data_IF_029964527434
#
_entry.id   IF_029964527434
#
_cell.length_a   1.000
_cell.length_b   1.000
_cell.length_c   1.000
_cell.angle_alpha   90.00
_cell.angle_beta   90.00
_cell.angle_gamma   90.00
#
_symmetry.space_group_name_H-M   'P 1'
#
loop_
_entity.id
_entity.type
_entity.pdbx_description
1 polymer ?
#
# COMPACT_ATOMS: atom_id res chain seq x y z
N UNK A 1 65.33 -29.25 -39.76
CA UNK A 1 63.85 -29.36 -39.35
C UNK A 1 63.44 -28.28 -38.07
N UNK A 2 62.94 -27.18 -38.98
CA UNK A 2 62.04 -26.00 -38.41
C UNK A 2 61.05 -26.32 -37.60
N UNK A 3 60.26 -26.02 -36.51
CA UNK A 3 59.27 -26.06 -35.99
C UNK A 3 58.50 -24.86 -36.08
N UNK A 4 58.08 -24.43 -36.96
CA UNK A 4 56.88 -23.51 -37.50
C UNK A 4 55.16 -23.22 -36.46
N UNK A 5 55.41 -22.51 -35.73
CA UNK A 5 53.96 -21.97 -36.23
C UNK A 5 52.93 -23.30 -34.97
N UNK A 6 52.50 -23.30 -33.82
CA UNK A 6 51.32 -23.79 -33.12
C UNK A 6 51.07 -22.56 -31.86
N UNK A 7 51.94 -21.29 -31.68
CA UNK A 7 51.70 -20.99 -30.71
C UNK A 7 50.51 -19.19 -31.32
N UNK A 8 50.53 -19.13 -31.71
CA UNK A 8 50.08 -18.00 -32.78
C UNK A 8 48.39 -18.39 -32.78
N UNK A 9 47.37 -19.52 -32.60
CA UNK A 9 46.19 -19.70 -32.39
C UNK A 9 45.26 -19.53 -30.61
N UNK A 10 46.41 -19.98 -29.85
CA UNK A 10 45.86 -19.85 -28.44
C UNK A 10 46.27 -18.69 -27.93
N UNK A 11 47.26 -17.72 -28.02
CA UNK A 11 46.48 -16.23 -27.89
C UNK A 11 45.82 -15.04 -28.70
N UNK A 12 45.36 -15.86 -29.85
CA UNK A 12 43.63 -15.13 -30.40
C UNK A 12 42.70 -15.56 -29.61
N UNK A 13 42.43 -16.66 -28.89
CA UNK A 13 41.62 -17.33 -28.25
C UNK A 13 41.27 -16.47 -26.92
N UNK A 14 42.41 -16.57 -26.30
CA UNK A 14 42.57 -15.64 -24.90
C UNK A 14 42.13 -14.25 -24.94
N UNK A 15 42.59 -13.49 -26.20
CA UNK A 15 42.16 -12.51 -25.83
C UNK A 15 40.80 -11.76 -26.36
N UNK A 16 40.16 -12.88 -27.29
CA UNK A 16 39.05 -12.72 -27.57
C UNK A 16 37.65 -13.18 -26.48
N UNK A 17 38.17 -14.39 -25.58
CA UNK A 17 37.62 -14.48 -24.50
C UNK A 17 37.43 -12.88 -23.21
N UNK A 18 38.54 -12.89 -22.89
CA UNK A 18 38.62 -11.47 -22.35
C UNK A 18 37.09 -10.54 -22.59
N UNK A 19 37.01 -10.11 -23.97
CA UNK A 19 35.92 -9.02 -23.60
C UNK A 19 34.10 -9.94 -23.62
N UNK A 20 34.51 -10.95 -24.27
CA UNK A 20 32.83 -11.30 -24.33
C UNK A 20 32.78 -12.23 -22.29
N UNK A 21 33.75 -12.12 -21.88
CA UNK A 21 33.19 -13.00 -20.64
C UNK A 21 33.15 -11.34 -19.58
N UNK A 22 33.76 -10.26 -20.13
CA UNK A 22 33.40 -9.26 -19.57
C UNK A 22 32.23 -8.63 -19.66
N UNK A 23 31.78 -8.93 -20.61
CA UNK A 23 30.14 -8.85 -21.64
C UNK A 23 29.15 -9.50 -21.02
N UNK A 24 29.79 -10.84 -21.06
CA UNK A 24 28.61 -11.90 -19.89
C UNK A 24 28.48 -11.20 -18.83
N UNK A 25 29.83 -11.18 -17.78
CA UNK A 25 30.06 -10.59 -16.58
C UNK A 25 28.73 -9.71 -15.97
N UNK A 26 28.72 -8.62 -17.50
CA UNK A 26 28.02 -7.13 -17.28
C UNK A 26 26.62 -7.12 -17.94
N UNK A 27 26.34 -8.13 -18.60
CA UNK A 27 24.46 -8.68 -19.19
C UNK A 27 24.39 -9.45 -17.25
N UNK A 28 25.22 -9.83 -17.06
CA UNK A 28 24.40 -10.81 -15.61
C UNK A 28 24.31 -10.03 -14.40
N UNK A 29 25.36 -8.86 -14.41
CA UNK A 29 25.05 -8.16 -13.34
C UNK A 29 24.05 -6.85 -13.71
N UNK A 30 23.56 -6.42 -14.97
CA UNK A 30 22.66 -5.88 -15.12
C UNK A 30 21.19 -7.13 -15.07
N UNK A 31 20.98 -8.27 -15.53
CA UNK A 31 19.84 -8.93 -14.81
C UNK A 31 19.60 -9.04 -13.80
N UNK A 32 20.46 -9.24 -13.16
CA UNK A 32 20.26 -9.04 -10.97
C UNK A 32 19.93 -7.59 -10.88
N UNK A 33 20.68 -7.27 -11.21
CA UNK A 33 20.42 -5.31 -10.34
C UNK A 33 19.29 -5.35 -11.02
N UNK A 34 17.88 -5.75 -12.00
CA UNK A 34 16.91 -5.82 -12.38
C UNK A 34 15.74 -6.61 -12.08
N UNK A 35 16.64 -7.60 -11.30
CA UNK A 35 15.94 -8.90 -10.51
C UNK A 35 15.72 -7.92 -9.39
N UNK A 36 16.91 -7.79 -8.73
CA UNK A 36 17.02 -7.14 -7.16
C UNK A 36 15.74 -5.68 -7.22
N UNK A 37 15.79 -4.89 -8.54
CA UNK A 37 14.83 -3.93 -8.18
C UNK A 37 13.52 -4.73 -8.27
N UNK A 38 13.04 -5.30 -9.22
CA UNK A 38 11.79 -5.53 -9.06
C UNK A 38 11.17 -6.35 -7.94
N UNK A 39 12.02 -6.80 -7.41
CA UNK A 39 11.90 -8.31 -5.77
C UNK A 39 11.67 -6.91 -5.03
N UNK A 40 12.38 -6.27 -4.82
CA UNK A 40 12.62 -5.02 -3.86
C UNK A 40 11.06 -4.13 -4.13
N UNK A 41 10.42 -3.59 -5.21
CA UNK A 41 9.55 -2.62 -5.00
C UNK A 41 7.97 -3.76 -5.05
N UNK A 42 7.96 -5.34 -5.66
CA UNK A 42 7.19 -6.03 -4.97
C UNK A 42 6.68 -6.38 -3.24
N UNK A 43 8.42 -5.99 -2.68
CA UNK A 43 8.25 -6.31 -1.31
C UNK A 43 7.48 -4.91 -0.55
N UNK A 44 8.29 -4.04 -1.14
CA UNK A 44 7.37 -2.80 -0.63
C UNK A 44 5.65 -2.33 -0.42
N UNK A 45 5.11 -2.86 -2.05
CA UNK A 45 3.70 -2.78 -2.06
C UNK A 45 3.41 -3.78 -0.91
N UNK A 46 3.91 -4.96 -0.59
CA UNK A 46 2.77 -5.73 0.05
C UNK A 46 3.68 -5.02 1.50
N UNK A 47 4.23 -4.58 1.74
CA UNK A 47 4.72 -3.93 3.52
C UNK A 47 3.84 -3.02 3.82
N UNK A 48 3.38 -2.13 2.36
CA UNK A 48 2.30 -1.04 2.64
C UNK A 48 0.67 -1.56 2.59
N UNK A 49 0.51 -2.70 2.01
CA UNK A 49 -0.72 -2.99 2.00
C UNK A 49 -0.58 -4.48 3.33
N UNK A 50 0.02 -4.84 3.71
CA UNK A 50 -0.08 -5.06 5.17
C UNK A 50 -0.45 -4.24 6.74
N UNK A 51 0.56 -3.06 5.92
CA UNK A 51 0.49 -2.04 7.18
C UNK A 51 -1.22 -1.44 6.88
N UNK A 52 -1.73 -1.08 5.44
CA UNK A 52 -2.63 -0.81 5.64
C UNK A 52 -4.06 -1.73 5.86
N UNK A 53 -3.93 -2.77 5.83
CA UNK A 53 -4.88 -3.75 6.35
C UNK A 53 -4.84 -3.59 8.26
N UNK A 54 -3.36 -3.05 8.69
CA UNK A 54 -3.51 -3.27 10.51
C UNK A 54 -3.83 -1.70 10.76
N UNK A 55 -3.38 -0.96 9.94
CA UNK A 55 -4.30 0.63 10.04
C UNK A 55 -6.14 0.74 10.52
N UNK A 56 -6.69 0.10 8.62
CA UNK A 56 -8.15 0.01 8.87
C UNK A 56 -8.55 -1.11 10.43
N UNK A 57 -7.91 -2.17 10.81
CA UNK A 57 -8.24 -2.86 11.76
C UNK A 57 -8.31 -2.59 12.98
N UNK A 58 -7.37 -1.54 13.06
CA UNK A 58 -7.11 -0.71 14.14
C UNK A 58 -8.12 0.06 14.10
N UNK A 59 -8.67 0.83 13.32
CA UNK A 59 -10.16 2.14 13.47
C UNK A 59 -10.99 1.29 13.20
N UNK A 60 -11.32 0.25 12.64
CA UNK A 60 -12.79 -0.78 12.92
C UNK A 60 -12.62 -0.80 14.24
N UNK A 61 -11.53 -1.37 15.30
CA UNK A 61 -11.68 -1.56 16.80
C UNK A 61 -12.18 0.10 17.15
N UNK A 62 -11.76 1.35 17.18
CA UNK A 62 -11.67 2.30 17.84
C UNK A 62 -13.19 2.53 17.68
N UNK A 63 -13.46 1.53 15.73
CA UNK A 63 -14.88 2.66 15.91
C UNK A 63 -16.25 1.90 17.00
N UNK A 64 -16.00 0.67 16.84
CA UNK A 64 -16.38 -0.58 17.52
C UNK A 64 -16.53 -0.22 19.20
N UNK A 65 -15.22 0.09 19.11
CA UNK A 65 -15.11 0.70 21.07
C UNK A 65 -15.89 1.75 21.56
N UNK A 66 -15.95 3.01 20.38
CA UNK A 66 -16.41 4.32 20.52
C UNK A 66 -18.25 3.84 20.63
N UNK A 67 -18.65 2.82 19.48
CA UNK A 67 -20.15 2.77 19.83
C UNK A 67 -20.58 2.21 20.63
N UNK A 68 -20.31 0.97 21.23
CA UNK A 68 -20.01 0.62 22.31
C UNK A 68 -20.30 1.64 23.79
N UNK A 69 -19.43 2.73 23.87
CA UNK A 69 -19.29 4.31 25.13
C UNK A 69 -20.24 4.58 24.63
N UNK A 70 -20.51 4.73 23.33
CA UNK A 70 -21.40 6.27 23.15
C UNK A 70 -23.14 5.64 22.62
N UNK A 71 -23.07 4.87 22.48
CA UNK A 71 -24.42 4.13 21.69
C UNK A 71 -24.34 4.61 20.41
N UNK A 72 -23.67 5.59 19.49
CA UNK A 72 -23.70 5.98 17.95
C UNK A 72 -22.15 5.87 17.91
N UNK A 73 -22.50 5.99 16.37
CA UNK A 73 -21.32 5.85 15.43
C UNK A 73 -20.90 7.44 15.42
N UNK A 74 -19.48 7.94 14.93
CA UNK A 74 -18.98 9.24 15.03
C UNK A 74 -19.60 9.88 13.99
N UNK A 75 -20.57 11.19 14.43
CA UNK A 75 -20.81 11.88 13.26
C UNK A 75 -19.67 12.75 12.28
N UNK A 76 -20.76 13.33 11.46
CA UNK A 76 -19.65 13.98 10.59
C UNK A 76 -18.53 13.25 9.46
N UNK A 77 -18.14 14.35 8.62
CA UNK A 77 -17.02 13.88 7.74
C UNK A 77 -15.99 13.50 8.57
N UNK A 78 -15.04 12.85 7.60
CA UNK A 78 -13.63 12.50 8.43
C UNK A 78 -13.46 12.93 9.27
N UNK A 79 -13.14 14.50 9.30
CA UNK A 79 -12.35 15.40 10.64
C UNK A 79 -12.72 15.25 11.71
N UNK A 80 -14.20 15.01 11.77
CA UNK A 80 -14.99 15.37 12.86
C UNK A 80 -14.93 13.60 13.44
N UNK A 81 -15.28 13.17 12.59
CA UNK A 81 -14.86 11.75 13.04
C UNK A 81 -13.26 10.85 13.76
N UNK A 82 -12.58 11.14 13.08
CA UNK A 82 -11.54 11.51 13.70
C UNK A 82 -11.43 12.16 15.10
N UNK A 83 -11.86 13.79 14.71
CA UNK A 83 -11.90 13.83 16.08
C UNK A 83 -12.22 13.82 17.45
N UNK A 84 -13.21 13.10 17.34
CA UNK A 84 -14.10 12.43 18.14
C UNK A 84 -14.37 11.13 19.06
N UNK A 85 -13.10 10.39 17.76
CA UNK A 85 -12.24 9.38 18.02
C UNK A 85 -10.77 9.12 18.85
N UNK A 86 -10.51 11.00 18.56
CA UNK A 86 -9.27 10.86 19.56
C UNK A 86 -9.70 11.85 20.14
N UNK A 87 -10.41 12.36 20.87
CA UNK A 87 -11.26 13.16 22.20
C UNK A 87 -11.75 11.77 23.16
N UNK A 88 -12.18 10.88 22.88
CA UNK A 88 -12.34 9.73 23.58
C UNK A 88 -11.54 8.82 23.90
N UNK A 89 -11.28 8.56 25.19
CA UNK A 89 -9.95 8.56 25.92
C UNK A 89 -9.88 6.95 25.47
N UNK A 90 -11.15 5.69 25.00
CA UNK A 90 -10.49 4.24 25.11
C UNK A 90 -10.07 4.42 23.71
N UNK A 91 -10.75 4.96 23.10
CA UNK A 91 -10.64 4.96 21.28
C UNK A 91 -9.34 5.61 20.87
N UNK A 92 -8.83 6.54 21.70
CA UNK A 92 -7.21 7.25 21.45
C UNK A 92 -6.63 6.17 21.66
N UNK A 93 -6.40 5.55 22.36
CA UNK A 93 -5.02 4.39 22.47
C UNK A 93 -5.16 3.32 21.24
N UNK A 94 -6.16 3.21 20.43
CA UNK A 94 -6.45 2.71 19.08
C UNK A 94 -5.66 3.44 17.59
N UNK A 95 -5.73 4.70 18.50
CA UNK A 95 -5.09 5.75 17.46
C UNK A 95 -3.76 6.26 17.27
N UNK A 96 -3.04 5.69 18.41
CA UNK A 96 -1.79 6.02 18.84
C UNK A 96 -0.82 5.66 18.10
N UNK A 97 0.18 6.16 17.36
CA UNK A 97 1.13 5.65 15.98
C UNK A 97 0.36 5.43 14.93
N UNK A 98 -0.62 6.09 14.51
CA UNK A 98 -1.08 5.74 12.88
C UNK A 98 -0.82 7.23 12.38
N UNK A 99 -1.13 7.10 11.24
CA UNK A 99 -0.09 8.16 10.39
C UNK A 99 -1.37 9.32 10.49
N UNK A 100 -1.09 10.79 11.12
CA UNK A 100 -1.78 11.53 11.18
C UNK A 100 -1.60 12.72 10.50
N UNK A 101 -2.23 13.79 9.51
CA UNK A 101 -2.15 14.99 9.20
C UNK A 101 -3.18 16.24 9.71
N UNK A 102 -2.64 17.31 9.70
CA UNK A 102 -3.24 18.44 10.48
C UNK A 102 -4.10 18.66 9.18
N UNK A 103 -5.13 19.00 9.10
CA UNK A 103 -5.30 20.33 8.05
C UNK A 103 -5.26 21.27 8.53
N UNK A 104 -5.46 22.40 7.27
CA UNK A 104 -5.20 23.75 7.27
C UNK A 104 -6.17 24.60 8.37
N UNK A 105 -6.94 23.82 8.81
CA UNK A 105 -8.15 24.11 9.90
C UNK A 105 -7.72 23.71 11.25
N UNK A 106 -6.70 22.89 11.70
CA UNK A 106 -5.95 21.87 12.59
C UNK A 106 -7.24 20.76 12.81
N UNK A 107 -7.55 20.72 11.79
CA UNK A 107 -8.56 19.33 11.90
C UNK A 107 -7.96 17.82 11.86
N UNK A 108 -7.61 16.73 12.94
CA UNK A 108 -6.86 15.70 12.49
C UNK A 108 -7.42 14.84 11.07
N UNK A 109 -6.88 14.62 9.90
CA UNK A 109 -7.16 13.20 9.43
C UNK A 109 -6.09 12.45 9.86
N UNK A 110 -6.80 11.70 9.35
CA UNK A 110 -6.08 9.83 9.08
C UNK A 110 -6.01 9.64 7.99
N UNK A 111 -4.72 9.03 7.89
CA UNK A 111 -3.84 8.74 6.61
C UNK A 111 -3.97 6.80 6.64
N UNK A 112 -3.70 6.75 4.99
CA UNK A 112 -3.40 5.37 5.09
C UNK A 112 -2.09 5.00 4.87
N UNK A 113 -1.30 3.85 4.77
CA UNK A 113 -0.02 3.53 4.66
C UNK A 113 0.12 4.51 3.64
N UNK A 114 -0.24 4.61 2.39
CA UNK A 114 0.23 4.98 1.45
C UNK A 114 0.32 6.72 1.37
N UNK A 115 -0.15 6.89 2.81
CA UNK A 115 -0.19 8.55 2.99
C UNK A 115 -0.94 9.66 1.95
N UNK A 116 -2.14 8.96 1.71
CA UNK A 116 -3.54 9.06 1.36
C UNK A 116 -4.19 9.69 2.46
N UNK A 117 -5.16 10.58 2.85
CA UNK A 117 -6.50 10.69 3.83
C UNK A 117 -7.37 9.60 3.53
N UNK A 118 -7.77 8.91 4.30
CA UNK A 118 -8.71 8.26 4.50
C UNK A 118 -9.91 8.88 4.04
N UNK A 119 -10.62 7.78 3.94
CA UNK A 119 -12.43 8.54 3.63
C UNK A 119 -13.47 7.56 4.64
N UNK A 120 -14.32 8.40 5.43
CA UNK A 120 -15.59 7.75 6.47
C UNK A 120 -16.77 7.98 5.69
N UNK A 121 -17.37 6.59 6.03
CA UNK A 121 -19.24 6.37 5.31
C UNK A 121 -20.06 6.71 6.03
N UNK A 122 -20.18 8.02 5.90
CA UNK A 122 -21.48 8.92 6.64
C UNK A 122 -22.69 7.98 6.24
N UNK A 123 -22.91 7.64 5.50
CA UNK A 123 -24.28 7.01 3.98
C UNK A 123 -23.73 5.33 3.46
N UNK A 124 -24.88 4.58 3.35
CA UNK A 124 -24.23 2.98 2.74
C UNK A 124 -24.15 3.53 1.30
N UNK A 125 -22.71 3.85 0.84
CA UNK A 125 -22.71 3.93 -0.38
C UNK A 125 -22.03 2.32 -0.85
N UNK A 126 -23.14 1.96 -1.88
CA UNK A 126 -23.34 0.34 -2.44
C UNK A 126 -23.54 -0.58 -0.72
N UNK A 127 -22.40 -1.43 -0.65
CA UNK A 127 -22.18 -2.45 0.33
C UNK A 127 -21.65 -2.18 1.17
N UNK A 128 -20.80 -0.87 1.25
CA UNK A 128 -20.18 -0.56 2.90
C UNK A 128 -20.79 0.04 3.80
N UNK A 129 -20.63 -0.50 5.21
CA UNK A 129 -21.26 -0.15 5.98
C UNK A 129 -21.27 1.06 6.61
N UNK A 130 -22.03 1.83 6.47
CA UNK A 130 -22.18 3.24 7.26
C UNK A 130 -21.03 3.16 8.85
N UNK A 131 -20.47 4.71 9.23
CA UNK A 131 -19.52 4.50 9.59
C UNK A 131 -17.92 4.04 9.57
N UNK A 132 -17.96 3.54 8.79
CA UNK A 132 -16.57 2.89 8.56
C UNK A 132 -15.06 3.33 7.83
N UNK A 133 -14.41 3.44 7.81
CA UNK A 133 -12.67 4.00 7.66
C UNK A 133 -12.82 3.22 6.29
N UNK A 134 -12.81 3.71 5.24
CA UNK A 134 -11.84 3.26 3.49
C UNK A 134 -10.26 4.40 3.47
N UNK A 135 -9.71 3.12 2.64
CA UNK A 135 -8.43 3.69 2.32
C UNK A 135 -8.31 3.66 0.53
N UNK A 136 -8.13 4.28 -0.14
CA UNK A 136 -7.84 4.68 -1.57
C UNK A 136 -6.83 4.24 -1.96
N UNK A 137 -5.73 3.26 -1.31
CA UNK A 137 -5.19 1.88 -1.58
C UNK A 137 -4.03 2.91 -2.52
N UNK A 138 -3.38 2.53 -3.50
CA UNK A 138 -1.38 2.52 -3.72
C UNK A 138 -2.37 3.80 -4.86
N UNK A 139 -2.83 3.75 -5.49
CA UNK A 139 -3.60 4.31 -6.88
C UNK A 139 -4.55 5.93 -6.37
N UNK A 140 -4.58 5.52 -4.72
CA UNK A 140 -5.17 6.95 -4.33
C UNK A 140 -6.71 7.62 -4.62
N UNK A 141 -6.99 6.65 -5.26
CA UNK A 141 -8.92 6.35 -5.74
C UNK A 141 -9.52 5.75 -4.99
N UNK A 142 -10.84 6.47 -4.43
CA UNK A 142 -11.78 5.76 -3.79
C UNK A 142 -13.08 5.39 -5.16
N UNK A 143 -13.26 4.29 -4.87
CA UNK A 143 -14.04 3.42 -5.96
C UNK A 143 -15.53 4.44 -5.96
N UNK A 144 -16.56 4.30 -6.77
CA UNK A 144 -17.41 4.84 -7.34
C UNK A 144 -18.57 3.85 -7.63
N UNK A 145 -19.14 3.15 -6.86
CA UNK A 145 -20.21 2.50 -7.52
C UNK A 145 -21.59 2.90 -8.12
N UNK A 146 -21.87 4.19 -8.21
CA UNK A 146 -22.23 4.91 -9.03
C UNK A 146 -22.04 5.36 -10.45
N UNK A 147 -20.64 5.59 -11.12
CA UNK A 147 -19.42 5.85 -12.19
C UNK A 147 -20.14 4.77 -13.01
N UNK A 148 -20.26 5.32 -14.33
CA UNK A 148 -19.92 4.63 -15.33
C UNK A 148 -18.62 4.24 -15.66
N UNK A 149 -17.40 4.53 -15.22
CA UNK A 149 -15.95 4.17 -15.46
C UNK A 149 -15.49 2.89 -14.78
N UNK A 150 -15.51 1.60 -15.76
CA UNK A 150 -14.68 0.36 -15.14
C UNK A 150 -13.60 0.44 -14.14
N UNK A 151 -12.81 1.76 -14.40
CA UNK A 151 -11.72 1.83 -13.10
C UNK A 151 -11.80 2.11 -12.07
N UNK A 152 -13.30 2.88 -12.54
CA UNK A 152 -14.20 3.15 -10.60
C UNK A 152 -14.58 2.48 -9.78
N UNK A 153 -15.38 1.43 -10.69
CA UNK A 153 -16.14 -0.03 -10.21
C UNK A 153 -15.11 -1.05 -9.47
N UNK A 154 -13.44 -1.32 -10.49
CA UNK A 154 -12.66 -1.89 -10.52
C UNK A 154 -11.46 -1.51 -8.71
N UNK A 155 -11.73 -0.25 -8.82
CA UNK A 155 -11.77 0.26 -7.08
C UNK A 155 -12.48 0.45 -6.01
N UNK A 156 -13.62 0.16 -6.48
CA UNK A 156 -14.35 -0.12 -5.77
C UNK A 156 -14.81 -1.57 -5.06
N UNK A 157 -14.25 -2.15 -5.92
CA UNK A 157 -13.76 -3.95 -5.70
C UNK A 157 -12.49 -4.13 -4.91
N UNK A 158 -11.34 -2.60 -4.96
CA UNK A 158 -10.41 -2.57 -4.02
C UNK A 158 -10.75 -2.09 -2.51
N UNK A 159 -11.50 -0.64 -2.75
CA UNK A 159 -11.95 -0.30 -1.23
C UNK A 159 -13.11 -1.71 -0.41
N UNK A 160 -12.59 -2.97 -0.74
CA UNK A 160 -12.63 -3.93 -0.56
C UNK A 160 -11.44 -4.14 1.54
N UNK A 161 -10.35 -2.83 1.80
CA UNK A 161 -10.15 -3.04 3.05
C UNK A 161 -10.90 -2.67 3.87
N UNK A 162 -12.15 -2.73 3.92
CA UNK A 162 -13.67 -3.02 4.84
C UNK A 162 -13.47 -3.63 5.96
N UNK A 163 -12.71 -3.47 7.39
CA UNK A 163 -12.36 -4.67 8.18
C UNK A 163 -13.07 -5.74 8.96
N UNK A 164 -14.76 -5.49 7.90
CA UNK A 164 -15.68 -6.78 7.79
C UNK A 164 -15.33 -7.96 7.41
N UNK A 165 -14.70 -7.59 6.06
CA UNK A 165 -14.57 -8.59 4.25
C UNK A 165 -14.44 -10.31 5.29
N UNK A 166 -13.49 -10.24 6.21
CA UNK A 166 -13.42 -11.91 6.58
C UNK A 166 -14.50 -12.86 7.28
N UNK A 167 -15.23 -12.15 7.52
CA UNK A 167 -16.52 -12.52 8.55
C UNK A 167 -17.33 -13.48 7.73
N UNK A 168 -17.47 -13.24 6.51
CA UNK A 168 -18.54 -13.86 5.70
C UNK A 168 -18.07 -15.24 4.31
N UNK A 169 -16.89 -16.15 5.17
CA UNK A 169 -16.41 -17.00 3.88
C UNK A 169 -15.93 -17.81 5.25
#
# INVERSE_FOLDING_TARGET
MTPTTNTSRAYATRRALAPTETLLALTLAMITLLAAVWITDSFEDRLLENENERILTQLSTALRHYERETGTTPPGLIQQATAALLDHPDTRRHLDGLPLLLADNDQPILLDAYLNPLAYTETSQGSLPVGDFVSAGPDGRFGNAASDNPEDIDALIDDRYSSDFEALF
#
